data_IF_625490536742
#
_entry.id   IF_625490536742
#
_cell.length_a   1.000
_cell.length_b   1.000
_cell.length_c   1.000
_cell.angle_alpha   90.00
_cell.angle_beta   90.00
_cell.angle_gamma   90.00
#
_symmetry.space_group_name_H-M   'P 1'
#
loop_
_entity.id
_entity.type
_entity.pdbx_description
1 polymer ?
#
# COMPACT_ATOMS: atom_id res chain seq x y z
N UNK A 1 -8.74 1.28 -3.35
CA UNK A 1 -7.34 2.29 -2.92
C UNK A 1 -6.38 0.65 -3.56
N UNK A 2 -5.34 1.44 -3.68
CA UNK A 2 -4.30 0.35 -3.85
C UNK A 2 -3.32 0.39 -2.45
N UNK A 3 -2.24 -0.18 -2.22
CA UNK A 3 -1.38 -0.05 -1.13
C UNK A 3 0.16 -0.69 -2.47
N UNK A 4 1.13 0.19 -2.50
CA UNK A 4 2.22 -0.44 -3.35
C UNK A 4 3.77 -0.16 -2.46
N UNK A 5 4.11 -1.47 -2.36
CA UNK A 5 5.38 -1.71 -1.62
C UNK A 5 7.04 -1.45 -2.63
N UNK A 6 7.65 -0.62 -2.38
CA UNK A 6 9.37 -0.18 -3.41
C UNK A 6 10.07 -0.49 -2.63
N UNK A 7 10.92 -1.51 -3.16
CA UNK A 7 11.88 -1.98 -2.68
C UNK A 7 13.42 -1.47 -3.38
N UNK A 8 13.79 -0.26 -2.44
CA UNK A 8 15.16 0.32 -3.62
C UNK A 8 16.60 -0.23 -2.91
N UNK A 9 16.79 -1.36 -2.55
CA UNK A 9 18.11 -1.89 -1.71
C UNK A 9 18.40 -3.07 -2.58
N UNK A 10 19.35 -3.75 -2.02
CA UNK A 10 19.92 -4.66 -3.04
C UNK A 10 19.42 -5.87 -2.70
N UNK A 11 18.71 -6.07 -1.85
CA UNK A 11 18.44 -7.62 -1.31
C UNK A 11 16.97 -7.89 -1.41
N UNK A 12 16.23 -8.38 -1.20
CA UNK A 12 14.94 -8.51 -0.96
C UNK A 12 14.76 -7.99 0.40
N UNK A 13 13.42 -7.59 0.48
CA UNK A 13 12.67 -7.29 1.42
C UNK A 13 11.20 -7.50 1.98
N UNK A 14 10.97 -7.78 2.73
CA UNK A 14 9.88 -8.08 3.49
C UNK A 14 8.89 -7.07 4.20
N UNK A 15 7.80 -6.59 3.55
CA UNK A 15 6.80 -5.75 4.07
C UNK A 15 6.00 -6.41 4.85
N UNK A 16 5.96 -6.12 6.45
CA UNK A 16 4.67 -6.35 6.93
C UNK A 16 3.68 -5.28 6.82
N UNK A 17 2.30 -5.46 6.51
CA UNK A 17 1.45 -4.21 6.39
C UNK A 17 0.03 -4.80 7.04
N UNK A 18 -0.81 -3.76 7.33
CA UNK A 18 -2.21 -3.86 8.32
C UNK A 18 -2.90 -3.01 8.24
N UNK A 19 -4.41 -3.45 7.41
CA UNK A 19 -5.33 -2.24 6.40
C UNK A 19 -6.38 -2.42 8.35
N UNK A 20 -6.54 -1.03 8.96
CA UNK A 20 -7.51 -0.90 8.99
C UNK A 20 -8.59 -0.22 8.60
N UNK A 21 -10.16 -0.23 9.30
CA UNK A 21 -10.91 0.64 9.06
C UNK A 21 -11.54 0.61 10.41
N UNK A 22 -11.98 1.98 10.55
CA UNK A 22 -12.24 2.64 11.99
C UNK A 22 -12.06 1.65 12.91
N UNK A 23 -10.58 1.82 13.07
CA UNK A 23 -10.08 1.43 14.00
C UNK A 23 -9.91 -0.80 14.74
N UNK A 24 -10.90 -1.07 12.92
CA UNK A 24 -10.75 -2.32 13.14
C UNK A 24 -9.80 -2.74 12.42
N UNK A 25 -9.12 -3.92 12.48
CA UNK A 25 -8.11 -4.66 11.49
C UNK A 25 -8.71 -5.00 10.39
N UNK A 26 -9.27 -4.93 9.38
CA UNK A 26 -9.74 -5.64 8.21
C UNK A 26 -8.87 -6.51 7.36
N UNK A 27 -7.79 -6.50 7.14
CA UNK A 27 -6.73 -7.46 6.50
C UNK A 27 -5.43 -6.69 6.81
N UNK A 28 -4.37 -8.01 7.13
CA UNK A 28 -2.92 -7.80 7.29
C UNK A 28 -2.21 -9.14 6.32
N UNK A 29 -0.88 -8.42 5.86
CA UNK A 29 -0.45 -9.61 5.31
C UNK A 29 1.25 -9.25 5.20
N UNK A 30 2.27 -9.90 4.73
CA UNK A 30 3.27 -9.60 4.72
C UNK A 30 3.64 -10.16 3.07
N UNK A 31 4.53 -9.21 2.38
CA UNK A 31 5.44 -9.48 1.06
C UNK A 31 6.51 -9.30 0.57
N UNK A 32 7.21 -10.09 0.35
CA UNK A 32 8.47 -10.12 -0.09
C UNK A 32 8.31 -9.10 -1.36
N UNK A 33 9.44 -7.89 -1.43
CA UNK A 33 9.62 -7.23 -2.79
C UNK A 33 11.13 -7.69 -3.06
N UNK A 34 11.22 -8.08 -4.26
CA UNK A 34 12.94 -7.95 -4.61
C UNK A 34 12.87 -7.06 -5.58
N UNK A 35 14.04 -6.00 -5.40
CA UNK A 35 14.54 -5.23 -6.30
C UNK A 35 14.88 -5.72 -7.49
N UNK A 36 14.64 -4.82 -8.43
CA UNK A 36 14.44 -4.84 -9.62
C UNK A 36 15.88 -4.72 -10.83
N UNK A 37 16.27 -5.81 -11.57
CA UNK A 37 17.44 -6.09 -11.54
C UNK A 37 18.15 -4.70 -12.51
N UNK A 38 19.15 -4.00 -11.58
CA UNK A 38 19.83 -3.33 -12.28
C UNK A 38 20.63 -2.04 -11.02
N UNK A 39 21.50 -1.24 -11.29
CA UNK A 39 22.19 -0.73 -9.81
C UNK A 39 21.57 0.07 -9.11
N UNK A 40 20.17 1.13 -9.96
CA UNK A 40 19.56 1.88 -9.35
C UNK A 40 18.17 1.76 -9.38
N UNK A 41 17.13 0.39 -9.60
CA UNK A 41 16.30 0.34 -10.04
C UNK A 41 15.52 -0.70 -8.07
N UNK A 42 14.33 0.67 -8.53
CA UNK A 42 13.52 -0.06 -7.03
C UNK A 42 12.20 -0.88 -7.98
N UNK A 43 12.36 -2.45 -7.07
CA UNK A 43 11.44 -3.02 -7.02
C UNK A 43 10.16 -2.78 -6.67
N UNK A 44 8.95 -2.91 -7.01
CA UNK A 44 7.54 -2.93 -6.95
C UNK A 44 6.75 -3.89 -6.69
N UNK A 45 5.25 -3.88 -5.94
CA UNK A 45 4.87 -4.64 -5.96
C UNK A 45 3.29 -4.31 -5.87
N UNK A 46 2.22 -4.42 -6.08
CA UNK A 46 1.23 -3.72 -5.91
C UNK A 46 0.07 -4.54 -5.40
N UNK A 47 -0.45 -4.14 -4.05
CA UNK A 47 -1.73 -5.11 -3.58
C UNK A 47 -3.60 -4.29 -3.37
N UNK A 48 -4.09 -4.51 -4.13
CA UNK A 48 -5.79 -3.96 -3.53
C UNK A 48 -5.96 -4.64 -2.48
N UNK A 49 -6.35 -4.77 -1.72
CA UNK A 49 -7.01 -5.10 0.10
C UNK A 49 -8.32 -4.95 -0.54
N UNK A 50 -8.78 -5.98 0.00
CA UNK A 50 -10.36 -6.53 -0.15
C UNK A 50 -10.89 -5.48 1.01
N UNK A 51 -11.33 -4.09 0.67
CA UNK A 51 -12.06 -3.37 1.72
C UNK A 51 -14.04 -3.10 1.67
N UNK A 52 -14.94 -2.58 2.25
CA UNK A 52 -16.17 -2.66 2.30
C UNK A 52 -16.17 -1.55 1.22
N UNK A 53 -17.30 -1.77 0.52
CA UNK A 53 -17.87 -1.42 0.01
C UNK A 53 -18.46 0.61 -0.20
N UNK A 54 -18.62 1.17 1.17
CA UNK A 54 -18.26 1.89 1.45
C UNK A 54 -17.84 2.41 3.07
N UNK A 55 -16.37 2.04 2.76
CA UNK A 55 -15.29 1.90 4.30
C UNK A 55 -15.34 3.75 4.22
N UNK A 56 -15.43 3.57 5.75
CA UNK A 56 -15.14 4.64 6.40
C UNK A 56 -13.41 5.12 6.74
N UNK A 57 -13.11 5.85 7.30
CA UNK A 57 -12.01 6.07 7.20
C UNK A 57 -10.53 4.81 7.03
N UNK A 58 -9.76 4.66 6.00
CA UNK A 58 -8.85 3.33 6.00
C UNK A 58 -7.69 3.82 6.43
N UNK A 59 -6.48 2.94 7.26
CA UNK A 59 -5.34 3.46 7.53
C UNK A 59 -4.49 2.27 7.44
N UNK A 60 -3.28 2.50 6.62
CA UNK A 60 -2.54 1.90 6.39
C UNK A 60 -1.35 1.88 7.45
N UNK A 61 -0.76 0.66 7.97
CA UNK A 61 0.59 0.71 8.54
C UNK A 61 1.22 0.05 8.06
N UNK A 62 2.46 0.09 7.63
CA UNK A 62 3.76 -0.77 6.87
C UNK A 62 4.50 -0.97 8.30
N UNK A 63 5.59 -2.08 8.08
CA UNK A 63 6.67 -2.23 8.76
C UNK A 63 8.01 -3.00 7.87
N UNK A 64 9.07 -2.47 7.66
CA UNK A 64 10.35 -3.11 7.19
C UNK A 64 10.98 -3.07 8.44
N UNK A 65 11.94 -4.25 8.94
CA UNK A 65 12.75 -4.75 10.33
C UNK A 65 12.21 -3.69 11.36
N UNK A 66 12.90 -2.49 11.53
CA UNK A 66 12.35 -2.23 12.65
C UNK A 66 11.51 -0.16 12.58
N UNK A 67 11.58 -0.68 11.36
CA UNK A 67 11.36 0.93 10.78
C UNK A 67 9.40 0.58 10.41
N UNK A 68 8.50 1.59 10.96
CA UNK A 68 7.20 1.31 10.67
C UNK A 68 6.64 3.06 10.00
N UNK A 69 5.78 2.99 9.21
CA UNK A 69 5.03 4.11 8.93
C UNK A 69 3.64 3.61 8.63
N UNK A 70 2.90 4.80 8.21
CA UNK A 70 1.54 4.42 8.67
C UNK A 70 1.05 5.70 6.87
N UNK A 71 0.01 5.57 6.11
CA UNK A 71 -1.04 6.10 5.39
C UNK A 71 -2.66 6.16 5.45
N UNK A 72 -2.53 7.35 6.18
CA UNK A 72 -4.34 7.66 6.49
C UNK A 72 -4.76 7.72 4.96
N UNK A 73 -5.75 7.12 4.79
CA UNK A 73 -6.69 7.40 3.80
C UNK A 73 -8.10 7.70 4.33
N UNK A 74 -8.27 9.20 4.19
CA UNK A 74 -9.72 9.92 4.97
C UNK A 74 -10.11 10.13 3.43
N UNK A 75 -10.94 10.20 3.78
CA UNK A 75 -12.48 10.21 2.06
C UNK A 75 -12.29 11.64 2.06
N UNK A 76 -12.06 12.63 3.00
CA UNK A 76 -12.08 14.11 2.68
C UNK A 76 -10.71 14.34 2.20
N UNK A 77 -9.42 13.97 2.28
CA UNK A 77 -8.05 14.04 1.94
C UNK A 77 -8.39 13.52 0.62
N UNK A 78 -8.89 12.83 -0.59
CA UNK A 78 -9.47 12.86 -1.88
C UNK A 78 -10.54 13.19 -2.16
N UNK A 79 -10.67 14.71 -1.59
CA UNK A 79 -11.50 16.12 -1.89
C UNK A 79 -12.91 15.26 -2.30
N UNK A 80 -14.25 15.78 -0.90
CA UNK A 80 -15.56 16.36 -1.58
C UNK A 80 -15.31 16.72 -2.74
N UNK A 81 -15.26 17.03 -3.63
CA UNK A 81 -15.57 17.66 -4.62
C UNK A 81 -14.46 17.70 -6.02
N UNK A 82 -15.43 17.40 -6.77
CA UNK A 82 -15.12 16.85 -8.47
C UNK A 82 -13.95 16.85 -9.10
N UNK A 83 -12.90 16.52 -8.42
CA UNK A 83 -11.60 16.49 -9.09
C UNK A 83 -11.04 15.10 -8.63
N UNK A 84 -11.56 14.12 -8.09
CA UNK A 84 -10.96 12.87 -8.72
C UNK A 84 -11.89 11.88 -8.23
N UNK A 85 -13.13 12.38 -9.53
CA UNK A 85 -14.13 11.97 -10.16
C UNK A 85 -13.37 10.83 -11.36
N UNK A 86 -13.15 9.52 -10.45
CA UNK A 86 -12.99 8.04 -11.35
C UNK A 86 -11.63 7.98 -11.30
N UNK A 87 -10.79 8.67 -10.56
CA UNK A 87 -9.48 7.89 -9.95
C UNK A 87 -9.02 7.41 -9.14
N UNK A 88 -8.22 6.20 -8.82
CA UNK A 88 -8.36 5.12 -7.88
C UNK A 88 -6.65 5.82 -7.46
N UNK A 89 -6.91 5.81 -5.63
CA UNK A 89 -5.66 6.04 -5.01
C UNK A 89 -4.47 4.97 -4.53
N UNK A 90 -3.11 5.27 -4.83
CA UNK A 90 -2.46 3.81 -4.40
C UNK A 90 -1.72 4.76 -3.01
N UNK A 91 -1.30 4.13 -2.12
CA UNK A 91 -0.47 4.79 -1.14
C UNK A 91 0.88 3.39 -1.30
N UNK A 92 1.75 4.33 -1.36
CA UNK A 92 3.23 3.74 -1.79
C UNK A 92 4.14 3.81 -0.46
N UNK A 93 4.71 2.39 -0.20
CA UNK A 93 5.69 2.72 0.71
C UNK A 93 7.15 2.17 -0.13
N UNK A 94 7.98 3.18 0.49
CA UNK A 94 8.84 2.86 -0.57
C UNK A 94 10.25 2.81 0.87
N UNK A 95 11.32 1.32 0.70
CA UNK A 95 12.19 1.71 1.61
C UNK A 95 13.66 1.61 0.90
N UNK A 96 14.97 2.46 1.37
CA UNK A 96 15.92 2.34 0.95
C UNK A 96 15.85 3.41 -0.05
N UNK A 97 15.00 4.22 -0.82
CA UNK A 97 15.10 5.39 -1.42
C UNK A 97 16.37 6.37 -1.78
N UNK A 98 16.98 6.59 -3.23
CA UNK A 98 17.78 7.11 -2.63
C UNK A 98 19.54 6.67 -1.83
N UNK A 99 19.60 5.44 -1.29
CA UNK A 99 20.59 5.02 -0.26
C UNK A 99 20.49 5.62 1.08
N UNK A 100 18.97 5.80 0.69
CA UNK A 100 18.88 6.31 2.47
C UNK A 100 17.94 4.89 2.56
N UNK A 101 18.22 4.39 4.17
CA UNK A 101 17.97 3.12 4.61
C UNK A 101 16.58 3.38 5.44
N UNK A 102 15.60 4.38 5.11
CA UNK A 102 14.29 4.86 5.65
C UNK A 102 13.07 4.39 4.64
N UNK A 103 12.42 4.05 5.62
CA UNK A 103 11.15 3.89 5.25
C UNK A 103 10.24 5.21 4.72
N UNK A 104 10.20 5.47 3.24
CA UNK A 104 8.93 6.40 3.39
C UNK A 104 7.75 6.52 2.42
N UNK A 105 6.63 7.29 2.96
CA UNK A 105 5.05 6.93 2.34
C UNK A 105 5.09 8.40 1.20
N UNK A 106 4.20 7.92 0.24
CA UNK A 106 4.13 8.50 -0.92
C UNK A 106 2.35 7.98 -1.32
N UNK A 107 1.33 8.95 -1.47
CA UNK A 107 0.12 8.90 -2.00
C UNK A 107 0.52 9.03 -3.70
N UNK A 108 0.31 8.51 -4.64
CA UNK A 108 -0.15 8.74 -5.80
C UNK A 108 -1.21 8.39 -6.13
N UNK A 109 -2.42 9.36 -7.29
CA UNK A 109 -3.56 9.32 -7.71
C UNK A 109 -3.40 8.18 -9.10
N UNK A 110 -3.91 7.58 -9.47
CA UNK A 110 -4.16 6.94 -10.56
C UNK A 110 -5.49 6.30 -11.58
N UNK A 111 -5.60 6.32 -13.02
CA UNK A 111 -6.30 6.59 -13.60
C UNK A 111 -7.35 4.93 -13.57
N UNK A 112 -6.85 3.86 -13.08
CA UNK A 112 -7.25 2.41 -12.89
C UNK A 112 -6.32 1.61 -11.93
N UNK A 113 -6.69 0.79 -11.82
CA UNK A 113 -6.42 -0.54 -11.18
C UNK A 113 -6.42 -1.57 -12.28
N UNK A 114 -5.35 -2.49 -12.64
CA UNK A 114 -5.78 -4.11 -12.84
C UNK A 114 -6.55 -4.62 -11.83
N UNK A 115 -7.56 -5.62 -12.40
CA UNK A 115 -8.67 -5.54 -11.29
C UNK A 115 -8.25 -6.45 -10.31
N UNK A 116 -8.42 -6.15 -9.19
CA UNK A 116 -8.62 -7.47 -7.80
C UNK A 116 -8.59 -8.51 -8.76
N UNK A 117 -8.04 -9.79 -7.99
CA UNK A 117 -9.01 -11.35 -7.96
C UNK A 117 -9.91 -11.25 -7.44
N UNK A 118 -11.31 -12.08 -8.57
CA UNK A 118 -12.10 -12.16 -7.78
C UNK A 118 -12.58 -12.72 -6.00
N UNK A 119 -13.24 -11.92 -5.61
CA UNK A 119 -13.54 -11.70 -3.88
C UNK A 119 -13.26 -13.54 -3.15
N UNK A 120 -12.11 -13.87 -2.64
CA UNK A 120 -11.40 -14.98 -2.08
C UNK A 120 -12.09 -14.94 -0.38
N UNK A 121 -13.45 -15.42 -0.13
CA UNK A 121 -14.26 -15.93 0.96
C UNK A 121 -12.87 -16.52 2.00
N UNK A 122 -12.01 -15.88 2.70
CA UNK A 122 -11.68 -16.86 3.74
C UNK A 122 -12.48 -17.67 4.47
N UNK A 123 -12.29 -19.08 4.52
CA UNK A 123 -12.50 -20.13 5.07
C UNK A 123 -12.50 -19.50 7.01
N UNK A 124 -13.41 -19.61 7.78
CA UNK A 124 -12.99 -19.39 8.90
C UNK A 124 -12.87 -20.81 9.33
N UNK A 125 -11.80 -20.97 10.22
CA UNK A 125 -11.20 -22.03 10.83
C UNK A 125 -11.12 -21.44 11.99
#
# INVERSE_FOLDING_TARGET
MGIEFGNATAEPLTFHYLVENEDEIIFWSSREVTPDAGEEQTGFETFVPDVPPDPGPITVHCRVGDQRATIDFIRDDFGGSDDVDGKCVIGTFIHGFRGENVLSTHPIAVDAFEEPPEWVECPRE
#
